data_IF_130088287537
#
_entry.id   IF_130088287537
#
_cell.length_a   1.000
_cell.length_b   1.000
_cell.length_c   1.000
_cell.angle_alpha   90.00
_cell.angle_beta   90.00
_cell.angle_gamma   90.00
#
_symmetry.space_group_name_H-M   'P 1'
#
loop_
_entity.id
_entity.type
_entity.pdbx_description
1 polymer ?
#
# COMPACT_ATOMS: atom_id res chain seq x y z
N UNK A 1 -18.49 -10.26 15.28
CA UNK A 1 -19.41 -10.15 15.32
C UNK A 1 -20.05 -8.46 14.63
N UNK A 2 -18.78 -7.90 14.86
CA UNK A 2 -19.13 -6.34 14.23
C UNK A 2 -19.07 -5.96 13.14
N UNK A 3 -18.66 -6.32 12.44
CA UNK A 3 -17.83 -6.35 10.65
C UNK A 3 -18.79 -6.93 10.11
N UNK A 4 -19.66 -7.96 10.34
CA UNK A 4 -20.96 -8.64 9.27
C UNK A 4 -22.38 -7.77 10.25
N UNK A 5 -22.30 -6.90 11.15
CA UNK A 5 -23.03 -6.03 10.89
C UNK A 5 -23.06 -4.57 10.31
N UNK A 6 -21.78 -4.25 10.16
CA UNK A 6 -21.28 -3.14 9.67
C UNK A 6 -21.61 -3.52 7.87
N UNK A 7 -20.98 -4.56 7.59
CA UNK A 7 -21.80 -4.79 6.21
C UNK A 7 -23.65 -5.25 5.74
N UNK A 8 -23.71 -5.66 6.65
CA UNK A 8 -25.52 -5.59 6.62
C UNK A 8 -25.88 -4.15 6.46
N UNK A 9 -25.62 -3.52 7.21
CA UNK A 9 -26.05 -2.36 7.76
C UNK A 9 -25.69 -1.31 6.30
N UNK A 10 -24.47 -1.46 5.65
CA UNK A 10 -24.14 -0.73 4.05
C UNK A 10 -24.99 -1.64 3.32
N UNK A 11 -24.99 -2.66 3.17
CA UNK A 11 -25.70 -3.54 1.90
C UNK A 11 -27.53 -2.95 2.02
N UNK A 12 -27.74 -2.61 2.84
CA UNK A 12 -29.94 -2.29 3.79
C UNK A 12 -29.64 -0.56 3.06
N UNK A 13 -27.97 0.49 3.01
CA UNK A 13 -28.49 1.65 2.55
C UNK A 13 -28.52 1.39 1.43
N UNK A 14 -27.43 0.87 0.58
CA UNK A 14 -27.24 0.20 -0.73
C UNK A 14 -29.09 0.31 -1.55
N UNK A 15 -29.48 -0.58 -0.95
CA UNK A 15 -30.77 -1.46 -1.53
C UNK A 15 -31.82 -0.61 -1.28
N UNK A 16 -31.95 0.40 -0.58
CA UNK A 16 -32.43 1.59 0.19
C UNK A 16 -32.42 2.53 -0.79
N UNK A 17 -31.28 3.15 -1.40
CA UNK A 17 -30.60 4.08 -2.01
C UNK A 17 -31.67 3.71 -3.79
N UNK A 18 -31.07 2.57 -4.02
CA UNK A 18 -31.54 2.00 -5.51
C UNK A 18 -33.03 2.03 -5.49
N UNK A 19 -33.55 1.38 -4.39
CA UNK A 19 -34.92 1.39 -4.08
C UNK A 19 -35.65 2.86 -4.21
N UNK A 20 -35.19 3.70 -4.18
CA UNK A 20 -35.28 5.11 -4.01
C UNK A 20 -34.93 5.71 -5.49
N UNK A 21 -34.37 5.49 -6.29
CA UNK A 21 -33.99 5.91 -7.44
C UNK A 21 -34.78 4.89 -8.30
N UNK A 22 -34.88 3.69 -8.34
CA UNK A 22 -36.07 3.04 -9.27
C UNK A 22 -37.40 3.86 -8.81
N UNK A 23 -38.00 4.36 -7.69
CA UNK A 23 -39.06 4.92 -7.53
C UNK A 23 -39.01 6.21 -8.11
N UNK A 24 -38.39 6.97 -8.31
CA UNK A 24 -38.32 8.34 -8.68
C UNK A 24 -38.44 8.45 -10.19
N UNK A 25 -37.49 6.75 -10.55
CA UNK A 25 -37.59 6.88 -11.89
C UNK A 25 -38.93 6.20 -12.97
N UNK A 26 -39.61 5.70 -11.95
CA UNK A 26 -40.82 4.56 -12.55
C UNK A 26 -40.22 3.57 -13.25
N UNK A 27 -39.41 2.62 -12.31
CA UNK A 27 -38.65 1.22 -13.09
C UNK A 27 -39.35 0.56 -11.77
N UNK A 28 -39.88 -0.85 -12.54
CA UNK A 28 -39.45 -1.78 -11.52
C UNK A 28 -38.43 -2.41 -11.12
N UNK A 29 -38.18 -2.82 -10.38
CA UNK A 29 -36.65 -3.90 -10.40
C UNK A 29 -36.45 -4.59 -11.07
N UNK A 30 -37.49 -5.79 -11.50
CA UNK A 30 -37.37 -6.70 -12.14
C UNK A 30 -36.67 -6.40 -13.34
N UNK A 31 -37.27 -5.40 -13.94
CA UNK A 31 -36.99 -4.75 -15.75
C UNK A 31 -35.66 -3.80 -15.48
N UNK A 32 -35.50 -3.26 -13.89
CA UNK A 32 -33.71 -2.77 -14.00
C UNK A 32 -32.74 -4.08 -13.88
N UNK A 33 -33.40 -5.27 -13.26
CA UNK A 33 -32.12 -6.26 -13.03
C UNK A 33 -32.15 -7.19 -14.44
N UNK A 34 -33.13 -7.35 -15.02
CA UNK A 34 -33.04 -7.77 -16.71
C UNK A 34 -32.26 -6.96 -17.23
N UNK A 35 -32.46 -5.56 -17.34
CA UNK A 35 -31.62 -4.36 -18.27
C UNK A 35 -30.11 -4.96 -17.72
N UNK A 36 -29.66 -5.01 -16.74
CA UNK A 36 -28.43 -5.62 -15.93
C UNK A 36 -27.68 -6.26 -16.39
N UNK A 37 -28.25 -7.33 -16.46
CA UNK A 37 -27.89 -8.70 -16.51
C UNK A 37 -28.00 -8.51 -17.85
N UNK A 38 -28.67 -8.34 -19.02
CA UNK A 38 -28.33 -8.03 -20.74
C UNK A 38 -27.35 -7.09 -20.68
N UNK A 39 -26.92 -6.08 -20.28
CA UNK A 39 -26.08 -5.14 -20.44
C UNK A 39 -24.46 -5.85 -20.04
N UNK A 40 -24.29 -6.56 -19.25
CA UNK A 40 -23.31 -7.46 -18.80
C UNK A 40 -23.39 -8.61 -19.31
N UNK A 41 -24.02 -9.05 -20.78
CA UNK A 41 -23.64 -10.12 -21.64
C UNK A 41 -23.55 -9.17 -22.77
N UNK A 42 -24.41 -8.29 -22.96
CA UNK A 42 -24.10 -7.10 -24.62
C UNK A 42 -22.91 -6.17 -25.19
N UNK A 43 -22.58 -5.72 -23.51
CA UNK A 43 -22.02 -5.18 -23.70
C UNK A 43 -20.31 -5.36 -23.31
N UNK A 44 -19.10 -5.51 -24.28
CA UNK A 44 -17.88 -5.73 -23.58
C UNK A 44 -17.25 -5.41 -22.34
N UNK A 45 -17.01 -4.35 -22.18
CA UNK A 45 -16.47 -3.71 -21.22
C UNK A 45 -17.47 -3.65 -19.71
N UNK A 46 -18.57 -3.89 -19.99
CA UNK A 46 -19.48 -4.35 -18.73
C UNK A 46 -18.98 -5.69 -18.49
N UNK A 47 -19.06 -6.36 -19.13
CA UNK A 47 -18.48 -7.59 -19.36
C UNK A 47 -17.32 -8.32 -18.64
N UNK A 48 -16.40 -7.86 -19.14
CA UNK A 48 -14.88 -7.61 -18.20
C UNK A 48 -15.26 -7.39 -17.29
N UNK A 49 -15.49 -5.91 -16.96
CA UNK A 49 -15.54 -5.26 -15.79
C UNK A 49 -16.33 -6.60 -14.64
N UNK A 50 -16.97 -7.35 -15.02
CA UNK A 50 -18.07 -8.30 -13.92
C UNK A 50 -17.22 -9.30 -14.05
N UNK A 51 -16.43 -10.04 -15.14
CA UNK A 51 -15.79 -11.23 -15.14
C UNK A 51 -14.15 -10.76 -14.10
N UNK A 52 -13.91 -9.53 -14.45
CA UNK A 52 -12.74 -9.46 -13.37
C UNK A 52 -13.17 -9.27 -11.86
N UNK A 53 -14.16 -8.80 -11.41
CA UNK A 53 -14.58 -8.06 -10.26
C UNK A 53 -14.75 -9.90 -9.38
N UNK A 54 -15.63 -10.46 -10.27
CA UNK A 54 -15.48 -11.69 -9.95
C UNK A 54 -14.37 -12.87 -9.56
N UNK A 55 -13.10 -12.92 -10.52
CA UNK A 55 -12.11 -12.92 -10.15
C UNK A 55 -11.14 -12.28 -9.11
N UNK A 56 -11.35 -11.23 -9.33
CA UNK A 56 -10.85 -10.33 -8.01
C UNK A 56 -11.52 -11.08 -6.59
N UNK A 57 -12.81 -11.22 -6.19
CA UNK A 57 -13.29 -11.72 -5.72
C UNK A 57 -12.81 -13.55 -5.33
N UNK A 58 -12.43 -13.84 -5.60
CA UNK A 58 -12.25 -15.36 -5.68
C UNK A 58 -10.54 -15.44 -5.56
N UNK A 59 -10.12 -14.33 -6.14
CA UNK A 59 -8.41 -14.69 -5.67
C UNK A 59 -8.04 -14.25 -4.36
N UNK A 60 -9.30 -13.41 -3.42
CA UNK A 60 -9.19 -12.97 -2.02
C UNK A 60 -9.66 -14.29 -1.04
N UNK A 61 -10.95 -14.96 -1.91
CA UNK A 61 -10.99 -15.82 -1.59
C UNK A 61 -10.03 -17.12 -0.88
N UNK A 62 -9.12 -17.27 -2.22
CA UNK A 62 -7.97 -17.91 -2.20
C UNK A 62 -6.65 -17.52 -1.49
N UNK A 63 -6.64 -16.39 -0.34
CA UNK A 63 -5.50 -15.43 -0.33
C UNK A 63 -4.80 -15.15 -1.28
N UNK A 64 -4.49 -15.28 -2.63
CA UNK A 64 -4.15 -14.49 -3.56
C UNK A 64 -4.30 -13.22 -3.49
N UNK A 65 -3.15 -12.44 -3.78
CA UNK A 65 -3.73 -10.77 -4.23
C UNK A 65 -4.32 -10.35 -5.17
N UNK A 66 -5.28 -9.88 -4.85
CA UNK A 66 -6.64 -9.50 -6.00
C UNK A 66 -6.17 -8.58 -6.75
N UNK A 67 -6.55 -8.42 -7.98
CA UNK A 67 -5.99 -7.68 -8.96
C UNK A 67 -7.42 -7.23 -9.48
N UNK A 68 -7.40 -5.44 -9.12
CA UNK A 68 -8.26 -4.59 -9.72
C UNK A 68 -8.76 -4.72 -11.01
N UNK A 69 -9.92 -4.92 -11.78
CA UNK A 69 -10.08 -4.58 -13.21
C UNK A 69 -10.01 -3.38 -13.83
N UNK A 70 -9.72 -3.34 -15.24
CA UNK A 70 -9.70 -1.91 -15.53
C UNK A 70 -8.05 -0.69 -15.21
N UNK A 71 -7.56 -1.29 -13.87
CA UNK A 71 -6.43 -0.72 -13.30
C UNK A 71 -5.10 -1.22 -14.39
N UNK A 72 -4.66 -0.38 -15.27
CA UNK A 72 -3.49 -0.75 -15.60
C UNK A 72 -2.01 -0.34 -14.80
N UNK A 73 -1.32 -1.53 -15.10
CA UNK A 73 0.02 -1.25 -14.23
C UNK A 73 1.15 -0.72 -15.61
N UNK A 74 1.69 0.65 -15.36
CA UNK A 74 2.71 1.05 -16.41
C UNK A 74 3.97 0.16 -16.42
N UNK A 75 4.21 -0.05 -17.57
CA UNK A 75 5.21 -0.46 -18.05
C UNK A 75 6.86 -0.86 -17.57
N UNK A 76 7.03 0.78 -17.17
CA UNK A 76 8.31 1.15 -16.20
C UNK A 76 8.12 0.66 -14.95
N UNK A 77 6.95 -0.35 -14.45
CA UNK A 77 7.18 -0.82 -13.01
C UNK A 77 7.38 -2.31 -13.31
N UNK A 78 8.25 -2.41 -13.53
CA UNK A 78 9.07 -3.93 -13.82
C UNK A 78 8.81 -4.90 -12.46
N UNK A 79 9.28 -6.36 -12.80
CA UNK A 79 9.83 -6.66 -11.38
C UNK A 79 10.78 -6.35 -10.40
N UNK A 80 11.78 -5.74 -11.29
CA UNK A 80 12.87 -5.68 -10.87
C UNK A 80 12.84 -4.12 -9.95
N UNK A 81 12.22 -3.09 -10.65
CA UNK A 81 11.70 -1.43 -9.76
C UNK A 81 10.77 -1.99 -8.87
N UNK A 82 9.77 -2.44 -9.11
CA UNK A 82 9.34 -2.90 -7.96
C UNK A 82 9.52 -3.38 -6.74
N UNK A 83 10.66 -4.40 -6.88
CA UNK A 83 11.70 -4.99 -5.47
C UNK A 83 12.71 -3.70 -5.30
N UNK A 84 13.11 -2.59 -6.11
CA UNK A 84 13.76 -1.52 -5.63
C UNK A 84 12.88 -0.60 -4.79
N UNK A 85 12.03 -0.35 -5.18
CA UNK A 85 10.67 0.58 -4.75
C UNK A 85 10.74 0.50 -2.93
N UNK A 86 10.04 -1.10 -3.02
CA UNK A 86 9.68 -1.88 -2.04
C UNK A 86 10.96 -1.66 -1.12
N UNK A 87 12.27 -1.99 -1.05
CA UNK A 87 13.34 -1.79 -0.67
C UNK A 87 13.67 -0.36 -0.10
N UNK A 88 13.22 0.95 -1.06
CA UNK A 88 13.39 2.03 -0.23
C UNK A 88 12.31 2.22 0.39
N UNK A 89 10.84 1.80 0.37
CA UNK A 89 9.95 1.78 1.46
C UNK A 89 10.70 1.46 2.79
N UNK A 90 10.87 0.41 2.70
CA UNK A 90 11.19 -0.55 3.91
C UNK A 90 12.45 0.33 4.39
N UNK A 91 13.49 0.62 3.95
CA UNK A 91 14.79 1.38 4.24
C UNK A 91 13.71 2.81 5.02
N UNK A 92 13.15 3.66 3.99
CA UNK A 92 12.64 4.41 4.88
C UNK A 92 11.68 4.41 6.07
N UNK A 93 10.49 3.51 6.39
CA UNK A 93 10.48 2.61 7.37
C UNK A 93 11.17 2.56 8.42
N UNK A 94 12.41 1.88 8.32
CA UNK A 94 13.05 1.68 9.49
C UNK A 94 14.08 2.57 10.29
N UNK A 95 14.30 3.34 8.90
CA UNK A 95 14.65 4.57 9.24
C UNK A 95 13.76 5.89 10.67
N UNK A 96 12.32 6.19 9.94
CA UNK A 96 11.50 6.33 10.59
C UNK A 96 10.73 6.11 12.24
N UNK A 97 11.36 4.88 12.09
CA UNK A 97 10.71 3.42 13.33
C UNK A 97 12.40 4.54 14.57
N UNK A 98 13.81 4.06 14.16
CA UNK A 98 14.36 4.30 14.46
C UNK A 98 14.57 6.33 15.43
N UNK A 99 13.85 6.73 14.73
CA UNK A 99 13.72 7.81 15.18
C UNK A 99 12.33 7.73 15.77
N UNK A 100 11.43 7.77 16.17
CA UNK A 100 10.11 7.54 16.79
C UNK A 100 11.04 7.12 18.01
N UNK A 101 11.68 5.37 18.22
CA UNK A 101 11.83 5.14 18.91
C UNK A 101 13.01 6.01 19.65
N UNK A 102 14.04 6.29 19.01
CA UNK A 102 14.74 7.19 19.89
C UNK A 102 13.96 8.08 20.96
N UNK A 103 13.08 8.76 20.41
CA UNK A 103 12.43 10.04 20.61
C UNK A 103 11.22 10.10 21.75
N UNK A 104 11.00 8.62 21.65
CA UNK A 104 9.91 7.55 22.50
C UNK A 104 10.14 7.43 24.12
N UNK A 105 9.94 7.71 25.12
CA UNK A 105 10.52 7.47 26.95
C UNK A 105 10.13 6.17 27.10
N UNK A 106 10.77 5.29 27.98
CA UNK A 106 10.90 4.03 28.47
C UNK A 106 9.61 3.55 29.09
N UNK A 107 8.94 4.94 29.75
CA UNK A 107 7.41 4.72 30.17
C UNK A 107 6.48 4.65 29.02
N UNK A 108 6.92 4.46 27.86
CA UNK A 108 5.85 4.08 26.45
C UNK A 108 5.80 3.19 26.15
N UNK A 109 7.12 2.57 26.12
CA UNK A 109 7.87 1.68 25.44
C UNK A 109 7.19 0.19 26.71
N UNK A 110 6.71 -0.05 27.51
CA UNK A 110 6.29 -0.47 28.54
C UNK A 110 6.47 -2.56 28.20
N UNK A 111 6.96 -2.83 29.14
CA UNK A 111 6.75 -4.48 28.86
C UNK A 111 5.72 -5.24 28.37
N UNK A 112 4.61 -4.74 28.39
CA UNK A 112 3.06 -5.07 28.11
C UNK A 112 2.97 -4.81 26.97
N UNK A 113 3.45 -3.68 26.30
CA UNK A 113 3.59 -3.09 24.84
C UNK A 113 3.99 -2.03 24.44
N UNK A 114 3.82 -1.69 23.30
CA UNK A 114 4.06 0.11 22.96
C UNK A 114 3.04 0.76 23.42
N UNK A 115 2.71 2.01 24.07
CA UNK A 115 1.23 2.67 24.15
C UNK A 115 0.46 3.00 22.64
N UNK A 116 -1.00 2.87 22.68
CA UNK A 116 -1.45 3.12 21.65
C UNK A 116 -1.10 4.36 20.78
N UNK A 117 -0.71 5.46 21.76
CA UNK A 117 -0.31 6.38 20.87
C UNK A 117 0.76 6.56 20.50
N UNK A 118 1.99 5.39 20.67
CA UNK A 118 3.30 5.57 20.11
C UNK A 118 2.96 4.09 19.11
N UNK A 119 1.75 3.41 18.45
CA UNK A 119 1.31 2.28 17.88
C UNK A 119 1.01 3.00 16.74
N UNK A 120 -0.13 4.42 16.87
CA UNK A 120 -0.37 4.94 15.93
C UNK A 120 0.17 5.73 15.06
N UNK A 121 1.61 6.44 15.77
CA UNK A 121 2.56 6.97 15.33
C UNK A 121 3.46 6.54 14.68
N UNK A 122 3.77 5.07 14.43
CA UNK A 122 4.36 4.12 13.97
C UNK A 122 3.56 3.90 12.27
N UNK A 123 2.54 3.47 12.91
CA UNK A 123 1.51 3.44 11.37
C UNK A 123 1.24 4.66 10.77
N UNK A 124 0.79 5.46 11.00
CA UNK A 124 1.42 7.13 10.43
C UNK A 124 2.28 7.00 9.58
N UNK A 125 3.75 6.77 10.21
CA UNK A 125 4.77 6.91 9.79
C UNK A 125 5.14 5.62 8.63
N UNK A 126 4.80 4.92 9.18
CA UNK A 126 4.51 4.11 7.75
C UNK A 126 4.14 4.12 6.43
N UNK A 127 2.66 4.97 6.57
CA UNK A 127 1.88 5.29 5.41
C UNK A 127 2.85 6.33 5.09
N UNK A 128 3.09 7.57 6.33
CA UNK A 128 4.10 8.39 5.11
C UNK A 128 5.19 8.50 4.28
N UNK A 129 6.20 7.34 4.99
CA UNK A 129 7.64 6.10 4.30
C UNK A 129 6.85 5.93 3.37
N UNK A 130 5.66 5.70 2.78
CA UNK A 130 5.44 4.69 1.71
C UNK A 130 4.99 5.67 0.33
N UNK A 131 4.25 6.41 0.87
CA UNK A 131 4.03 7.89 -0.30
C UNK A 131 4.79 8.55 -0.44
N UNK A 132 5.94 8.91 0.49
CA UNK A 132 7.53 10.12 0.24
C UNK A 132 8.14 9.18 -1.00
N UNK A 133 8.15 7.98 -0.80
CA UNK A 133 9.09 7.46 -1.84
C UNK A 133 8.59 6.96 -2.66
N UNK A 134 6.71 6.41 -3.23
CA UNK A 134 6.10 6.90 -4.08
C UNK A 134 6.13 7.92 -5.08
N UNK A 135 6.15 9.13 -4.29
CA UNK A 135 6.35 10.11 -4.98
C UNK A 135 7.67 10.61 -5.55
N UNK A 136 8.76 10.35 -4.76
CA UNK A 136 10.18 10.33 -5.29
C UNK A 136 10.12 9.69 -6.75
N UNK A 137 9.50 8.44 -6.68
CA UNK A 137 10.05 7.52 -7.68
C UNK A 137 8.75 8.16 -8.99
N UNK A 138 7.85 8.59 -8.48
CA UNK A 138 6.80 9.22 -9.65
C UNK A 138 7.39 10.22 -10.16
N UNK A 139 8.24 11.11 -9.71
CA UNK A 139 8.79 12.17 -10.45
C UNK A 139 10.19 11.48 -11.16
N UNK A 140 11.08 10.67 -10.65
CA UNK A 140 12.14 10.19 -11.27
C UNK A 140 11.39 9.61 -12.70
N UNK A 141 10.49 8.62 -12.56
CA UNK A 141 9.84 8.47 -13.76
C UNK A 141 9.39 9.23 -14.61
N UNK A 142 8.84 9.80 -14.52
CA UNK A 142 8.23 11.31 -15.49
C UNK A 142 9.74 12.42 -15.53
N UNK A 143 10.46 12.12 -15.35
CA UNK A 143 11.94 12.91 -15.56
C UNK A 143 12.77 11.90 -16.72
N UNK A 144 12.84 10.22 -16.21
CA UNK A 144 13.48 9.79 -17.41
C UNK A 144 12.55 9.30 -18.37
N UNK A 145 10.96 9.37 -18.62
CA UNK A 145 10.34 9.58 -19.78
C UNK A 145 10.76 10.61 -20.97
N UNK A 146 10.75 11.80 -20.41
CA UNK A 146 10.85 13.40 -20.91
C UNK A 146 12.54 13.44 -21.28
N UNK A 147 13.39 13.11 -20.68
CA UNK A 147 14.43 12.80 -20.92
C UNK A 147 14.91 11.50 -22.26
N UNK A 148 14.26 10.70 -22.47
CA UNK A 148 13.53 9.71 -23.30
C UNK A 148 13.43 10.79 -25.03
N UNK A 149 12.57 10.96 -24.49
CA UNK A 149 11.69 11.76 -25.48
C UNK A 149 12.77 12.73 -26.06
N UNK A 150 13.36 13.99 -25.50
CA UNK A 150 14.49 14.43 -25.85
C UNK A 150 15.04 13.77 -26.60
N UNK A 151 15.87 12.69 -26.31
CA UNK A 151 16.88 12.05 -27.21
C UNK A 151 16.44 11.31 -28.45
N UNK A 152 14.30 11.16 -28.48
CA UNK A 152 14.06 10.93 -29.68
C UNK A 152 13.43 11.65 -30.79
N UNK A 153 13.37 13.00 -30.39
CA UNK A 153 12.54 14.26 -31.40
C UNK A 153 13.94 14.78 -31.60
N UNK A 154 15.28 14.30 -31.69
CA UNK A 154 16.68 14.60 -32.55
C UNK A 154 15.95 13.18 -33.71
N UNK A 155 15.47 12.42 -33.73
CA UNK A 155 15.53 11.10 -34.67
C UNK A 155 14.08 10.98 -35.62
N UNK A 156 12.80 11.48 -34.89
CA UNK A 156 11.41 11.35 -35.61
C UNK A 156 10.78 12.68 -35.29
N UNK A 157 10.00 13.21 -35.95
CA UNK A 157 9.17 14.69 -35.81
C UNK A 157 7.31 13.97 -36.07
N UNK A 158 7.17 13.08 -35.83
CA UNK A 158 5.84 13.05 -36.79
C UNK A 158 4.76 12.04 -35.91
N UNK A 159 5.21 11.18 -34.83
CA UNK A 159 4.29 10.45 -33.75
C UNK A 159 4.16 10.72 -32.30
N UNK A 160 3.72 11.70 -31.82
CA UNK A 160 3.86 12.13 -30.22
C UNK A 160 2.02 12.57 -30.18
N UNK A 161 1.33 11.47 -30.25
CA UNK A 161 -0.04 11.84 -29.41
C UNK A 161 -0.67 10.05 -28.89
N UNK A 162 -0.57 10.81 -27.26
CA UNK A 162 -1.18 9.41 -26.61
C UNK A 162 0.10 9.05 -26.05
N UNK A 163 0.54 9.77 -25.21
CA UNK A 163 1.21 9.10 -24.25
C UNK A 163 0.72 9.60 -22.68
N UNK A 164 0.23 8.67 -22.04
CA UNK A 164 -0.30 8.90 -20.47
C UNK A 164 0.47 9.07 -19.39
N UNK A 165 -0.06 10.43 -18.80
CA UNK A 165 0.80 10.22 -17.54
C UNK A 165 1.06 8.79 -16.48
N UNK A 166 2.22 8.85 -16.30
CA UNK A 166 2.68 7.85 -15.36
C UNK A 166 1.62 8.02 -13.97
N UNK A 167 0.68 7.46 -13.34
CA UNK A 167 0.42 8.10 -12.28
C UNK A 167 0.50 6.67 -10.75
N UNK A 168 1.69 7.09 -10.45
CA UNK A 168 2.58 5.88 -9.48
C UNK A 168 2.08 6.01 -8.40
N UNK A 169 0.25 5.92 -7.93
CA UNK A 169 -0.23 6.02 -6.72
C UNK A 169 0.10 4.54 -6.04
N UNK A 170 -0.40 4.84 -4.73
CA UNK A 170 -0.37 3.28 -3.65
C UNK A 170 -1.31 2.80 -4.63
N UNK A 171 -2.27 2.75 -4.84
CA UNK A 171 -3.08 1.73 -5.59
C UNK A 171 -2.45 0.86 -7.10
N UNK A 172 -1.86 1.87 -7.89
CA UNK A 172 -1.47 1.64 -8.99
C UNK A 172 0.14 0.43 -8.47
N UNK A 173 1.04 0.66 -7.57
CA UNK A 173 1.86 0.54 -7.09
C UNK A 173 1.92 -1.14 -6.22
N UNK A 174 0.57 -1.32 -5.70
CA UNK A 174 -0.21 -2.06 -5.02
C UNK A 174 -0.79 -3.62 -6.53
N UNK A 175 -1.37 -3.03 -6.99
CA UNK A 175 -1.80 -3.57 -8.53
C UNK A 175 -0.35 -4.36 -9.37
N UNK A 176 0.51 -3.32 -9.25
CA UNK A 176 2.05 -3.58 -9.86
C UNK A 176 2.43 -4.92 -8.88
N UNK A 177 2.30 -5.22 -7.88
CA UNK A 177 2.67 -5.88 -6.41
C UNK A 177 2.14 -6.72 -6.91
N UNK A 178 0.36 -7.45 -6.74
CA UNK A 178 -0.21 -8.22 -6.97
C UNK A 178 -0.04 -8.63 -8.59
N UNK A 179 0.16 -7.80 -9.36
CA UNK A 179 0.51 -8.90 -10.78
C UNK A 179 1.87 -9.45 -10.50
N UNK A 180 3.09 -8.83 -10.00
CA UNK A 180 3.90 -9.75 -10.47
C UNK A 180 4.36 -10.87 -9.44
N UNK A 181 3.30 -10.85 -8.21
CA UNK A 181 3.08 -12.01 -7.34
C UNK A 181 2.61 -13.16 -7.83
N UNK A 182 2.33 -13.20 -9.31
CA UNK A 182 1.70 -14.42 -10.11
C UNK A 182 3.00 -15.26 -10.56
N UNK A 183 4.10 -14.71 -10.31
CA UNK A 183 5.44 -15.26 -10.92
C UNK A 183 5.88 -15.45 -9.11
N UNK A 184 6.15 -17.34 -9.28
CA UNK A 184 6.40 -17.46 -7.90
C UNK A 184 8.02 -17.34 -7.92
N UNK A 185 8.80 -16.24 -8.97
CA UNK A 185 10.46 -15.96 -8.41
C UNK A 185 10.68 -14.60 -7.76
N UNK A 186 9.48 -13.60 -8.44
CA UNK A 186 9.16 -12.91 -7.91
C UNK A 186 8.42 -12.86 -6.40
N UNK A 187 7.35 -13.23 -6.60
CA UNK A 187 6.76 -13.72 -5.12
C UNK A 187 8.08 -14.24 -3.92
N UNK A 188 8.81 -14.91 -4.10
CA UNK A 188 9.82 -15.74 -3.16
C UNK A 188 10.92 -14.30 -2.85
N UNK A 189 11.25 -13.41 -3.95
CA UNK A 189 11.97 -12.48 -3.65
C UNK A 189 11.28 -11.47 -3.01
N UNK A 190 10.14 -10.92 -3.15
CA UNK A 190 9.45 -10.18 -2.25
C UNK A 190 9.55 -10.77 -0.77
N UNK A 191 9.17 -12.02 -0.65
CA UNK A 191 8.99 -12.53 0.73
C UNK A 191 9.83 -12.72 1.30
N UNK A 192 11.22 -12.54 1.00
CA UNK A 192 12.68 -12.43 1.17
C UNK A 192 13.10 -10.98 1.79
N UNK A 193 12.08 -10.10 0.79
CA UNK A 193 12.84 -8.26 1.43
C UNK A 193 11.75 -8.57 2.56
N UNK A 194 10.80 -8.68 2.47
CA UNK A 194 9.40 -8.28 4.00
C UNK A 194 9.89 -8.76 5.22
N UNK A 195 10.81 -10.54 4.81
CA UNK A 195 10.97 -10.92 6.18
C UNK A 195 12.28 -10.51 6.66
N UNK A 196 12.94 -9.72 6.04
CA UNK A 196 14.36 -9.01 6.52
C UNK A 196 13.94 -7.80 6.94
N UNK A 197 13.25 -7.07 6.63
CA UNK A 197 12.26 -5.87 6.72
C UNK A 197 11.79 -5.96 8.04
N UNK A 198 11.20 -6.88 8.75
CA UNK A 198 10.61 -7.58 9.71
C UNK A 198 11.61 -7.97 11.00
N UNK A 199 12.72 -8.69 10.54
CA UNK A 199 13.60 -8.99 11.35
C UNK A 199 14.33 -7.50 12.41
N UNK A 200 14.68 -6.58 11.21
CA UNK A 200 14.94 -5.39 11.63
C UNK A 200 13.90 -4.38 12.47
N UNK A 201 12.97 -4.87 11.80
CA UNK A 201 11.72 -4.01 12.95
C UNK A 201 11.65 -4.43 14.36
N UNK A 202 11.74 -5.82 14.09
CA UNK A 202 11.80 -6.50 15.81
C UNK A 202 13.07 -6.30 16.18
N UNK A 203 13.93 -6.24 15.57
CA UNK A 203 15.61 -5.93 16.84
C UNK A 203 15.25 -4.32 16.51
N UNK A 204 15.06 -3.46 16.21
CA UNK A 204 14.70 -2.23 16.80
C UNK A 204 13.72 -2.09 17.69
N UNK A 205 12.66 -2.33 17.71
CA UNK A 205 11.84 -2.76 18.88
C UNK A 205 12.55 -3.57 20.06
N UNK A 206 13.16 -4.45 19.96
CA UNK A 206 14.06 -5.18 20.82
C UNK A 206 15.12 -4.77 21.93
N UNK A 207 15.68 -3.83 20.83
CA UNK A 207 17.00 -2.59 21.35
C UNK A 207 16.36 -1.71 22.04
N UNK A 208 14.98 -1.14 21.45
CA UNK A 208 14.42 0.24 22.39
C UNK A 208 14.05 0.06 23.42
N UNK A 209 13.65 -1.25 23.86
CA UNK A 209 13.19 -1.86 25.24
C UNK A 209 14.41 -2.25 26.51
N UNK A 210 15.80 -1.77 25.79
CA UNK A 210 16.92 -2.45 26.29
C UNK A 210 17.08 -0.85 27.29
N UNK A 211 17.11 -0.84 28.73
CA UNK A 211 17.50 0.20 29.12
C UNK A 211 19.03 1.11 28.95
N UNK A 212 19.34 2.08 28.86
CA UNK A 212 20.13 2.76 28.17
C UNK A 212 21.18 2.25 30.16
N UNK A 213 22.01 0.91 29.65
CA UNK A 213 22.49 0.56 30.93
C UNK A 213 23.67 2.35 30.85
N UNK A 214 23.39 3.03 31.92
CA UNK A 214 24.43 3.86 32.03
C UNK A 214 25.69 3.32 32.13
N UNK A 215 26.55 4.31 31.28
CA UNK A 215 27.92 3.40 31.25
C UNK A 215 28.94 3.16 32.47
N UNK A 216 29.24 2.36 33.02
CA UNK A 216 29.68 2.39 34.47
C UNK A 216 30.40 3.21 34.67
N UNK A 217 31.05 3.78 34.25
CA UNK A 217 32.30 5.13 34.65
C UNK A 217 31.29 5.94 35.20
N UNK A 218 30.17 6.58 34.48
CA UNK A 218 29.10 7.26 34.59
C UNK A 218 28.47 7.06 36.12
N UNK A 219 28.40 5.35 36.04
CA UNK A 219 27.28 5.46 37.41
C UNK A 219 28.42 5.41 38.65
N UNK A 220 29.56 5.28 38.33
CA UNK A 220 30.62 5.30 39.77
C UNK A 220 30.70 6.84 39.63
N UNK A 221 31.12 7.63 38.84
CA UNK A 221 31.06 9.36 38.94
C UNK A 221 30.42 9.57 39.63
N UNK A 222 29.10 9.58 39.35
CA UNK A 222 27.85 9.89 40.35
C UNK A 222 27.74 9.34 42.07
N UNK A 223 28.32 7.92 41.84
CA UNK A 223 28.46 7.72 43.24
C UNK A 223 29.83 8.60 44.08
N UNK A 224 30.70 8.91 43.58
CA UNK A 224 31.87 9.31 44.24
C UNK A 224 31.41 10.73 44.49
N UNK A 225 30.77 11.37 43.71
CA UNK A 225 29.82 13.09 43.78
C UNK A 225 28.93 13.09 45.02
N UNK A 226 28.51 12.09 45.35
CA UNK A 226 27.18 11.73 46.27
C UNK A 226 27.88 11.27 47.80
N UNK A 227 29.25 10.70 47.37
CA UNK A 227 30.28 10.63 48.97
C UNK A 227 30.16 10.82 49.53
N UNK A 228 30.69 12.39 48.52
CA UNK A 228 31.56 13.81 49.68
C UNK A 228 30.84 15.02 50.18
#
# INVERSE_FOLDING_TARGET
MEAMSLQRMLLARLEAAEAAVLKRENLSPQLFDSRCSKLAKTNPEVKELVAGLRQMYEDAMQGTLPLLPGLEVPEELTQERVLQILHKIQRRKEQKFKEILQATTERELSPEGASTAVTAQLQESNTEAEKSVLQEEQLLLQHERKQQQQQQQQQQQQQRQQQQEVELTPMVFLQAIAKHCRDPAFKAKKAAVDQSHSEHIFDLLRRGRRPQQEPLVAACDRRLQQAG
#
